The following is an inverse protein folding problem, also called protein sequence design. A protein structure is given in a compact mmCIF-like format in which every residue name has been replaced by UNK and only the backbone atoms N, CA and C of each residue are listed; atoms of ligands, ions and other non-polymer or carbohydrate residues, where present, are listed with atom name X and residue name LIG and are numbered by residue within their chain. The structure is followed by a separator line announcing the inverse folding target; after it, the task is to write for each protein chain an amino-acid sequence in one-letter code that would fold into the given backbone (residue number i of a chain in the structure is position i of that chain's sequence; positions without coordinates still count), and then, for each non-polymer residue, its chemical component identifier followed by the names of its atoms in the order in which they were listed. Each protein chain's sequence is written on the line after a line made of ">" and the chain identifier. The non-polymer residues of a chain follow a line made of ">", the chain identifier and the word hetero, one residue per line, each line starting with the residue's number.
data_IF_044773117005
#
_entry.id   IF_044773117005
#
_cell.length_a   1.000
_cell.length_b   1.000
_cell.length_c   1.000
_cell.angle_alpha   90.00
_cell.angle_beta   90.00
_cell.angle_gamma   90.00
#
_symmetry.space_group_name_H-M   'P 1'
#
loop_
_entity.id
_entity.type
_entity.pdbx_description
1 polymer ?
#
# COMPACT_ATOMS: atom_id res chain seq x y z
N UNK A 1 1.75 8.59 -26.08
CA UNK A 1 1.88 9.31 -24.41
C UNK A 1 2.12 8.10 -23.96
N UNK A 2 3.74 8.04 -22.95
CA UNK A 2 4.04 7.04 -22.02
C UNK A 2 3.86 6.96 -21.03
N UNK A 3 2.67 6.57 -20.17
CA UNK A 3 2.40 6.55 -18.93
C UNK A 3 4.17 6.30 -18.07
N UNK A 4 4.43 7.54 -17.09
CA UNK A 4 5.59 7.51 -16.09
C UNK A 4 5.06 6.15 -15.09
N UNK A 5 3.86 5.80 -14.81
CA UNK A 5 4.09 5.12 -13.41
C UNK A 5 2.56 4.18 -14.13
N UNK A 6 2.39 2.59 -13.93
CA UNK A 6 1.31 2.42 -14.13
C UNK A 6 -0.21 2.62 -13.29
N UNK A 7 -1.18 3.22 -13.91
CA UNK A 7 -2.66 3.64 -13.34
C UNK A 7 -3.42 2.69 -13.60
N UNK A 8 -4.44 1.97 -12.94
CA UNK A 8 -5.52 1.13 -12.97
C UNK A 8 -6.44 1.72 -12.68
N UNK A 9 -7.64 1.08 -13.05
CA UNK A 9 -9.17 1.22 -12.59
C UNK A 9 -10.04 0.42 -11.75
N UNK A 10 -9.85 0.64 -9.96
CA UNK A 10 -10.78 -0.07 -9.59
C UNK A 10 -11.73 0.28 -9.15
N UNK A 11 -12.89 -0.32 -8.83
CA UNK A 11 -14.37 -0.31 -8.22
C UNK A 11 -13.81 -0.22 -6.69
N UNK A 12 -14.33 0.61 -6.16
CA UNK A 12 -14.11 0.83 -4.72
C UNK A 12 -15.36 1.44 -4.05
N UNK A 13 -15.95 0.60 -3.21
CA UNK A 13 -17.69 1.44 -2.95
C UNK A 13 -18.14 1.27 -4.55
N UNK A 14 -18.50 0.72 -5.04
CA UNK A 14 -19.14 1.32 -6.37
C UNK A 14 -18.55 2.02 -7.56
N UNK A 15 -17.70 2.58 -6.99
CA UNK A 15 -17.18 4.23 -7.58
C UNK A 15 -16.24 3.59 -8.44
N UNK A 16 -15.97 3.75 -9.58
CA UNK A 16 -14.66 3.81 -10.47
C UNK A 16 -13.61 4.50 -10.10
N UNK A 17 -12.17 4.62 -9.36
CA UNK A 17 -11.47 5.09 -8.91
C UNK A 17 -10.03 4.39 -10.00
N UNK A 18 -9.32 5.70 -9.97
CA UNK A 18 -7.79 5.32 -10.94
C UNK A 18 -7.02 5.53 -9.67
N UNK A 19 -6.44 4.34 -9.67
CA UNK A 19 -5.32 3.69 -8.47
C UNK A 19 -4.21 3.40 -9.17
N UNK A 20 -3.02 3.52 -7.90
CA UNK A 20 -1.67 2.77 -8.42
C UNK A 20 -1.29 2.18 -7.07
N UNK A 21 -0.15 1.38 -7.73
CA UNK A 21 0.54 0.48 -6.80
C UNK A 21 1.56 1.50 -5.94
N UNK A 22 1.57 1.14 -4.17
CA UNK A 22 1.61 2.27 -3.50
C UNK A 22 3.69 1.85 -3.22
N UNK A 23 4.09 0.79 -3.97
CA UNK A 23 5.65 0.50 -3.87
C UNK A 23 6.11 1.13 -5.23
N UNK A 24 5.23 0.66 -6.31
CA UNK A 24 5.98 1.32 -7.84
C UNK A 24 5.73 2.91 -7.77
N UNK A 25 4.86 3.75 -6.48
CA UNK A 25 4.85 5.07 -6.80
C UNK A 25 5.70 5.62 -6.24
N UNK A 26 6.18 5.12 -4.32
CA UNK A 26 7.53 5.66 -3.31
C UNK A 26 8.43 5.39 -4.65
N UNK A 27 9.10 3.91 -5.12
CA UNK A 27 10.16 3.84 -6.18
C UNK A 27 10.29 4.97 -7.16
N UNK A 28 9.37 5.10 -7.72
CA UNK A 28 8.82 6.11 -9.15
C UNK A 28 9.37 7.60 -8.24
N UNK A 29 8.94 8.31 -7.43
CA UNK A 29 8.96 9.73 -6.63
C UNK A 29 10.35 9.32 -6.11
N UNK A 30 11.73 8.20 -6.38
CA UNK A 30 12.70 8.16 -5.38
C UNK A 30 12.59 8.57 -3.89
N UNK A 31 11.69 8.01 -3.18
CA UNK A 31 11.33 8.61 -2.01
C UNK A 31 12.81 7.73 -1.04
N UNK A 32 14.22 8.15 -0.36
CA UNK A 32 14.78 8.01 0.19
C UNK A 32 14.70 7.41 1.94
N UNK A 33 13.22 7.31 2.11
CA UNK A 33 12.98 6.59 3.11
C UNK A 33 12.39 5.14 2.79
N UNK A 34 12.88 4.29 4.09
CA UNK A 34 12.35 3.10 3.50
C UNK A 34 10.71 3.09 3.72
N UNK A 35 10.30 2.11 2.41
CA UNK A 35 8.77 2.08 2.05
C UNK A 35 7.83 2.07 3.61
N UNK A 36 8.28 1.12 4.53
CA UNK A 36 7.48 0.88 6.18
C UNK A 36 7.49 2.04 6.72
N UNK A 37 7.93 2.84 7.01
CA UNK A 37 7.97 4.48 7.12
C UNK A 37 7.57 5.33 6.53
N UNK A 38 7.67 5.43 5.00
CA UNK A 38 7.13 6.11 4.74
C UNK A 38 5.64 6.15 4.14
N UNK A 39 5.18 4.56 4.12
CA UNK A 39 4.04 4.17 4.49
C UNK A 39 2.50 4.67 5.63
N UNK A 40 3.62 4.66 6.46
CA UNK A 40 2.94 5.13 7.60
C UNK A 40 3.12 6.30 7.92
N UNK A 41 3.43 6.79 7.06
CA UNK A 41 3.31 8.35 7.13
C UNK A 41 2.01 8.68 6.84
N UNK A 42 1.71 8.46 5.15
CA UNK A 42 1.01 8.78 4.61
C UNK A 42 -0.79 8.20 4.88
N UNK A 43 -0.67 7.09 5.43
CA UNK A 43 -1.41 6.38 6.49
C UNK A 43 -1.82 7.34 7.38
N UNK A 44 -1.04 8.24 8.20
CA UNK A 44 -1.70 9.31 9.28
C UNK A 44 -1.78 10.46 8.61
N UNK A 45 -1.20 10.73 7.56
CA UNK A 45 -1.13 12.51 6.71
C UNK A 45 -3.07 12.42 6.28
N UNK A 46 -3.41 11.18 5.60
CA UNK A 46 -4.50 11.17 4.86
C UNK A 46 -5.71 10.48 6.00
N UNK A 47 -5.29 10.55 7.61
CA UNK A 47 -6.38 10.55 8.59
C UNK A 47 -6.80 8.60 8.33
N UNK A 48 -6.26 7.96 7.69
CA UNK A 48 -6.45 6.23 7.09
C UNK A 48 -6.79 5.90 8.72
N UNK A 49 -8.03 4.89 8.93
CA UNK A 49 -8.87 4.48 9.95
C UNK A 49 -8.43 2.55 9.63
N UNK A 50 -7.74 1.88 11.09
CA UNK A 50 -7.38 0.74 10.39
C UNK A 50 -8.85 -0.14 10.73
N UNK A 51 -8.77 -1.34 9.95
CA UNK A 51 -9.99 -2.31 9.80
C UNK A 51 -10.65 -1.44 9.15
N UNK A 52 -10.52 -0.20 8.71
CA UNK A 52 -11.58 0.41 7.72
C UNK A 52 -11.03 0.83 6.11
N UNK A 53 -9.57 1.74 6.51
CA UNK A 53 -9.14 1.99 5.00
C UNK A 53 -8.04 1.00 4.90
N UNK A 54 -7.43 0.45 5.94
CA UNK A 54 -6.19 -0.63 5.96
C UNK A 54 -6.38 -1.75 6.82
N UNK A 55 -5.74 -3.10 6.61
CA UNK A 55 -5.18 -4.42 7.52
C UNK A 55 -4.16 -4.41 7.73
N UNK A 56 -3.32 -4.62 8.97
CA UNK A 56 -2.19 -4.64 9.10
C UNK A 56 -2.33 -6.52 9.64
N UNK A 57 -1.39 -6.82 8.89
CA UNK A 57 -1.07 -8.83 9.01
C UNK A 57 0.78 -8.83 9.61
N UNK A 58 0.04 -9.20 10.91
CA UNK A 58 1.42 -9.92 11.92
C UNK A 58 1.67 -11.04 11.63
N UNK A 59 2.23 -11.96 11.04
CA UNK A 59 2.60 -13.10 10.52
C UNK A 59 2.85 -13.62 11.84
N UNK A 60 1.90 -14.19 12.92
CA UNK A 60 2.80 -15.08 13.67
C UNK A 60 3.66 -16.65 13.05
N UNK A 61 4.81 -16.43 12.93
CA UNK A 61 5.56 -17.45 12.94
C UNK A 61 5.15 -18.49 14.20
N UNK A 62 5.11 -20.04 13.55
CA UNK A 62 4.99 -20.71 14.42
C UNK A 62 6.07 -22.02 13.70
N UNK A 63 7.07 -22.81 14.35
CA UNK A 63 8.06 -23.34 13.79
C UNK A 63 7.15 -24.46 13.55
N UNK A 64 7.54 -24.64 12.12
CA UNK A 64 7.00 -26.15 11.75
C UNK A 64 7.48 -27.53 12.41
N UNK A 65 6.48 -27.52 13.53
CA UNK A 65 7.39 -28.99 14.33
C UNK A 65 6.53 -30.40 13.29
N UNK A 66 7.82 -30.74 12.51
CA UNK A 66 7.95 -31.85 11.84
C UNK A 66 7.55 -33.50 12.80
N UNK A 67 6.21 -33.77 12.58
CA UNK A 67 6.25 -35.19 13.11
C UNK A 67 6.10 -36.17 12.13
#
# INVERSE_FOLDING_TARGET
>A
MKDLINIETKSINDVLIQTVNARDLDAFLEIKQDFSRWIKKRILDYGFVKNKDFTRFHKKWKPTTLL
#
